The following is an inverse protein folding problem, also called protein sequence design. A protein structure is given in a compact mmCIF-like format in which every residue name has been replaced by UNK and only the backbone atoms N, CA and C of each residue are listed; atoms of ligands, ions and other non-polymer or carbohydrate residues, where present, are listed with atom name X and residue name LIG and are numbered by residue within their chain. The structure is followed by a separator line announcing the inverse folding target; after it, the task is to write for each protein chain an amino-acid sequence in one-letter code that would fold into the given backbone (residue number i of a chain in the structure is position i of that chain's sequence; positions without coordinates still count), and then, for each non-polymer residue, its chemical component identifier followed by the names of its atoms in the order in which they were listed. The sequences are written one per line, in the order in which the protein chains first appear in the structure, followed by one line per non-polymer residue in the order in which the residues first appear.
data_IF_706939614805
#
_entry.id   IF_706939614805
#
_cell.length_a   1.000
_cell.length_b   1.000
_cell.length_c   1.000
_cell.angle_alpha   90.00
_cell.angle_beta   90.00
_cell.angle_gamma   90.00
#
_symmetry.space_group_name_H-M   'P 1'
#
loop_
_entity.id
_entity.type
_entity.pdbx_description
1 polymer ?
#
# COMPACT_ATOMS: atom_id res chain seq x y z
N UNK A 1 16.24 17.80 -23.67
CA UNK A 1 15.86 17.06 -23.09
C UNK A 1 15.39 17.10 -21.48
N UNK A 2 14.36 17.44 -21.17
CA UNK A 2 13.90 17.28 -19.07
C UNK A 2 13.35 15.90 -19.12
N UNK A 3 14.36 15.09 -18.23
CA UNK A 3 14.42 13.61 -17.60
C UNK A 3 13.21 14.68 -16.09
N UNK A 4 12.26 14.00 -15.87
CA UNK A 4 11.01 14.33 -14.82
C UNK A 4 11.65 13.59 -13.78
N UNK A 5 12.67 13.84 -12.59
CA UNK A 5 12.83 13.25 -11.65
C UNK A 5 11.76 13.12 -11.18
N UNK A 6 10.83 12.10 -11.18
CA UNK A 6 10.15 11.34 -10.51
C UNK A 6 10.52 10.72 -8.99
N UNK A 7 10.11 11.52 -7.61
CA UNK A 7 10.24 11.06 -6.99
C UNK A 7 9.52 9.81 -6.40
N UNK A 8 10.66 8.52 -6.30
CA UNK A 8 10.72 7.26 -5.98
C UNK A 8 10.36 6.54 -4.36
N UNK A 9 8.92 7.03 -3.67
CA UNK A 9 9.59 6.34 -2.44
C UNK A 9 9.07 4.67 -2.37
N UNK A 10 10.14 4.48 -2.33
CA UNK A 10 10.86 2.71 -2.12
C UNK A 10 9.89 2.02 -0.69
N UNK A 11 8.75 1.18 -0.95
CA UNK A 11 8.25 0.43 -0.01
C UNK A 11 9.11 -0.87 0.51
N UNK A 12 9.55 -1.14 1.49
CA UNK A 12 10.26 -2.31 1.56
C UNK A 12 9.34 -3.32 1.95
N UNK A 13 8.98 -4.69 1.88
CA UNK A 13 8.09 -5.33 2.11
C UNK A 13 9.35 -6.53 2.75
N UNK A 14 8.98 -7.03 3.82
CA UNK A 14 9.78 -8.03 4.41
C UNK A 14 8.76 -9.27 3.83
N UNK A 15 9.26 -10.32 3.19
CA UNK A 15 8.61 -11.71 2.94
C UNK A 15 9.02 -12.25 4.23
N UNK A 16 7.70 -13.02 4.71
CA UNK A 16 7.58 -13.92 6.00
C UNK A 16 7.65 -15.49 5.35
N UNK A 17 8.34 -16.18 5.99
CA UNK A 17 7.63 -17.57 5.37
C UNK A 17 6.42 -17.83 5.85
N UNK A 18 5.43 -18.28 4.34
CA UNK A 18 4.48 -18.60 4.69
C UNK A 18 4.58 -20.27 4.91
N UNK A 19 3.70 -20.76 6.34
CA UNK A 19 3.52 -22.35 6.51
C UNK A 19 1.86 -22.04 5.52
N UNK A 20 1.70 -22.77 4.31
CA UNK A 20 0.64 -22.91 3.49
C UNK A 20 -0.83 -24.16 4.42
N UNK A 21 -1.30 -23.77 4.48
CA UNK A 21 -2.41 -24.94 5.10
C UNK A 21 -3.57 -25.20 4.21
N UNK A 22 -3.50 -24.38 2.96
CA UNK A 22 -5.10 -24.55 2.01
C UNK A 22 -4.61 -23.78 0.86
N UNK A 23 -5.75 -23.63 -0.07
CA UNK A 23 -6.10 -23.31 -1.29
C UNK A 23 -5.85 -21.56 -1.60
N UNK A 24 -5.97 -21.20 -1.04
CA UNK A 24 -5.72 -20.00 -1.24
C UNK A 24 -4.91 -19.11 -0.02
N UNK A 25 -3.35 -18.61 -0.22
CA UNK A 25 -3.01 -17.73 0.60
C UNK A 25 -3.18 -16.12 0.90
N UNK A 26 -3.15 -15.65 1.90
CA UNK A 26 -3.45 -14.06 1.65
C UNK A 26 -1.78 -13.88 1.79
N UNK A 27 -1.87 -12.95 0.93
CA UNK A 27 -0.80 -12.13 0.53
C UNK A 27 -0.73 -10.52 0.88
N UNK A 28 0.54 -10.10 0.63
CA UNK A 28 1.12 -8.47 0.67
C UNK A 28 -0.28 -7.73 0.97
N UNK A 29 -0.74 -7.90 2.66
CA UNK A 29 -1.99 -7.16 3.21
C UNK A 29 -1.66 -5.47 2.81
N UNK A 30 -2.17 -4.69 3.16
CA UNK A 30 -1.61 -3.16 3.11
C UNK A 30 -2.77 -2.55 3.22
N UNK A 31 -2.28 -0.84 4.00
CA UNK A 31 -3.69 -0.04 4.51
C UNK A 31 -3.24 0.93 3.31
N UNK A 32 -3.80 1.76 3.39
CA UNK A 32 -3.97 3.29 3.13
C UNK A 32 -4.89 3.55 3.66
N UNK A 33 -4.80 5.46 3.58
CA UNK A 33 -6.18 6.21 3.93
C UNK A 33 -7.66 5.83 3.54
N UNK A 34 -7.23 4.54 2.30
CA UNK A 34 -8.80 4.96 1.80
C UNK A 34 -9.01 3.17 1.93
N UNK A 35 -8.39 2.46 1.67
CA UNK A 35 -8.43 1.04 1.99
C UNK A 35 -7.50 0.08 2.44
N UNK A 36 -7.99 -1.34 2.66
CA UNK A 36 -7.78 -2.25 3.18
C UNK A 36 -7.51 -3.53 2.53
N UNK A 37 -6.58 -3.72 1.71
CA UNK A 37 -5.93 -4.49 0.35
C UNK A 37 -5.14 -5.80 0.88
N UNK A 38 -5.66 -6.64 0.31
CA UNK A 38 -4.78 -8.15 0.17
C UNK A 38 -4.95 -8.86 -1.06
N UNK A 39 -3.88 -9.72 -1.66
CA UNK A 39 -3.94 -10.76 -2.44
C UNK A 39 -4.21 -12.17 -2.12
N UNK A 40 -5.26 -12.13 -2.53
CA UNK A 40 -5.84 -13.98 -2.33
C UNK A 40 -5.00 -14.56 -3.75
N UNK A 41 -3.61 -15.23 -3.14
CA UNK A 41 -3.18 -16.16 -4.25
C UNK A 41 -3.46 -17.63 -4.19
N UNK A 42 -3.96 -17.94 -5.18
CA UNK A 42 -4.18 -19.52 -5.13
C UNK A 42 -2.87 -20.51 -5.58
N UNK A 43 -2.86 -21.63 -4.52
CA UNK A 43 -1.98 -22.68 -4.42
C UNK A 43 -2.50 -23.82 -4.17
N UNK A 44 -1.85 -24.92 -5.63
CA UNK A 44 -1.77 -25.95 -5.65
C UNK A 44 -0.97 -27.06 -4.42
N UNK A 45 -1.47 -27.10 -3.62
CA UNK A 45 -0.71 -28.32 -2.68
C UNK A 45 -0.68 -29.60 -2.58
N UNK A 46 0.47 -30.17 -2.49
CA UNK A 46 0.91 -30.97 -3.35
C UNK A 46 0.51 -32.32 -1.81
N UNK A 47 -0.28 -33.30 -2.26
CA UNK A 47 -1.47 -34.03 -1.49
C UNK A 47 -2.74 -33.85 -0.88
N UNK A 48 -3.20 -32.53 -1.26
CA UNK A 48 -4.28 -32.15 -1.51
C UNK A 48 -5.22 -32.26 -2.46
N UNK A 49 -4.66 -32.89 -3.72
CA UNK A 49 -5.60 -32.52 -4.40
C UNK A 49 -6.61 -33.40 -4.65
N UNK A 50 -6.53 -35.02 -4.14
CA UNK A 50 -7.89 -35.54 -4.18
C UNK A 50 -8.70 -35.43 -2.52
N UNK A 51 -8.57 -34.36 -2.09
CA UNK A 51 -9.51 -33.82 -0.27
C UNK A 51 -10.24 -33.22 -0.26
N UNK A 52 -10.59 -32.24 -1.84
CA UNK A 52 -12.30 -31.97 -1.54
C UNK A 52 -12.91 -32.23 -2.83
N UNK A 53 -14.11 -32.42 -2.33
CA UNK A 53 -14.41 -33.14 -3.79
C UNK A 53 -15.04 -31.71 -4.53
N UNK A 54 -15.52 -32.05 -6.10
CA UNK A 54 -15.50 -31.66 -7.02
C UNK A 54 -17.33 -31.08 -6.41
N UNK A 55 -17.50 -29.45 -5.98
CA UNK A 55 -18.55 -29.11 -5.69
C UNK A 55 -18.54 -28.27 -7.45
N UNK A 56 -18.98 -28.40 -8.61
CA UNK A 56 -19.31 -28.32 -9.36
C UNK A 56 -19.53 -29.24 -10.71
N UNK A 57 -20.65 -29.89 -9.93
CA UNK A 57 -21.04 -31.73 -10.66
C UNK A 57 -22.09 -30.68 -11.30
N UNK A 58 -22.94 -31.47 -12.51
CA UNK A 58 -23.85 -31.89 -12.91
C UNK A 58 -24.86 -33.04 -12.27
N UNK A 59 -26.04 -32.01 -11.99
CA UNK A 59 -27.27 -32.68 -11.27
C UNK A 59 -27.11 -34.36 -12.26
N UNK A 60 -26.96 -35.48 -11.40
CA UNK A 60 -27.49 -36.65 -11.74
C UNK A 60 -29.31 -36.92 -11.97
N UNK A 61 -29.20 -37.92 -13.07
CA UNK A 61 -31.20 -37.87 -13.18
C UNK A 61 -31.56 -37.92 -14.62
N UNK A 62 -32.90 -38.49 -14.57
CA UNK A 62 -33.08 -38.27 -15.85
C UNK A 62 -33.97 -36.69 -16.86
N UNK A 63 -33.38 -36.47 -18.30
CA UNK A 63 -33.78 -35.37 -18.49
C UNK A 63 -32.59 -33.92 -19.22
N UNK A 64 -32.28 -33.21 -19.03
CA UNK A 64 -31.57 -32.13 -19.23
C UNK A 64 -30.78 -31.90 -18.64
N UNK A 65 -29.40 -32.06 -18.50
CA UNK A 65 -28.72 -31.43 -16.96
C UNK A 65 -27.99 -30.19 -17.36
N UNK A 66 -27.84 -29.34 -16.29
CA UNK A 66 -27.54 -27.94 -16.89
C UNK A 66 -26.10 -27.52 -15.70
N UNK A 67 -25.20 -27.29 -15.43
CA UNK A 67 -24.45 -26.08 -14.82
C UNK A 67 -24.87 -24.55 -14.53
N UNK A 68 -25.70 -24.32 -13.12
CA UNK A 68 -25.56 -23.06 -13.60
C UNK A 68 -25.24 -22.03 -12.48
N UNK A 69 -24.40 -22.61 -12.00
CA UNK A 69 -22.86 -21.70 -11.38
C UNK A 69 -21.98 -23.03 -10.91
N UNK A 70 -20.66 -22.60 -10.76
CA UNK A 70 -19.97 -22.92 -10.05
C UNK A 70 -18.51 -21.88 -10.23
N UNK A 71 -18.91 -21.31 -8.67
CA UNK A 71 -18.32 -20.47 -7.89
C UNK A 71 -16.95 -21.09 -6.81
N UNK A 72 -15.60 -20.22 -6.71
CA UNK A 72 -14.98 -20.10 -5.92
C UNK A 72 -15.20 -18.74 -5.19
N UNK A 73 -15.90 -18.60 -3.78
CA UNK A 73 -16.02 -18.07 -3.01
C UNK A 73 -15.12 -17.68 -2.08
N UNK A 74 -14.81 -16.53 -1.42
CA UNK A 74 -14.06 -16.22 -0.05
C UNK A 74 -15.05 -15.12 0.66
N UNK A 75 -14.64 -15.13 2.04
CA UNK A 75 -15.54 -14.49 2.76
C UNK A 75 -13.71 -13.97 4.18
N UNK A 76 -14.62 -13.12 4.12
CA UNK A 76 -13.74 -12.36 4.92
C UNK A 76 -14.54 -11.75 6.38
N UNK A 77 -14.00 -12.26 7.24
CA UNK A 77 -14.66 -11.97 8.39
C UNK A 77 -13.74 -11.73 9.81
N UNK A 78 -14.41 -11.18 11.09
CA UNK A 78 -13.52 -11.18 12.47
C UNK A 78 -12.84 -12.17 13.21
N UNK A 79 -11.90 -12.50 13.79
CA UNK A 79 -11.75 -13.58 14.46
C UNK A 79 -12.62 -13.56 15.47
N UNK A 80 -12.93 -12.56 16.43
CA UNK A 80 -13.27 -12.31 17.45
C UNK A 80 -15.08 -12.39 17.13
N UNK A 81 -15.86 -12.66 16.19
CA UNK A 81 -17.22 -13.03 15.90
C UNK A 81 -17.63 -13.57 14.35
N UNK A 82 -18.61 -13.68 14.37
CA UNK A 82 -18.81 -13.95 13.11
C UNK A 82 -19.69 -13.01 12.12
N UNK A 83 -19.24 -11.35 12.13
CA UNK A 83 -19.02 -10.82 11.64
C UNK A 83 -18.67 -10.70 9.82
N UNK A 84 -19.91 -10.74 9.06
CA UNK A 84 -19.25 -10.78 7.70
C UNK A 84 -18.94 -9.24 7.35
N UNK A 85 -17.70 -9.61 7.02
CA UNK A 85 -17.26 -8.10 6.63
C UNK A 85 -17.48 -7.84 4.74
N UNK A 86 -16.88 -8.80 4.24
CA UNK A 86 -17.11 -9.02 2.67
C UNK A 86 -16.80 -10.34 2.10
N UNK A 87 -18.10 -10.56 1.01
CA UNK A 87 -17.86 -11.71 0.13
C UNK A 87 -17.81 -11.59 -0.99
N UNK A 88 -17.10 -11.99 -2.20
CA UNK A 88 -16.64 -12.28 -3.19
C UNK A 88 -16.93 -13.48 -3.59
N UNK A 89 -16.89 -13.42 -5.36
CA UNK A 89 -16.97 -14.86 -6.18
C UNK A 89 -16.38 -14.82 -7.50
N UNK A 90 -15.42 -15.73 -7.46
CA UNK A 90 -14.77 -16.11 -8.99
C UNK A 90 -15.54 -17.36 -9.96
N UNK A 91 -16.62 -16.78 -10.94
CA UNK A 91 -17.17 -17.85 -11.77
C UNK A 91 -16.24 -18.58 -12.58
N UNK A 92 -15.81 -19.99 -12.21
CA UNK A 92 -15.18 -20.75 -13.03
C UNK A 92 -15.92 -21.43 -14.09
N UNK A 93 -16.71 -20.56 -14.72
CA UNK A 93 -17.60 -21.36 -15.84
C UNK A 93 -17.59 -20.58 -17.01
N UNK A 94 -16.68 -19.21 -16.65
CA UNK A 94 -16.75 -18.06 -17.59
C UNK A 94 -18.15 -18.17 -18.74
N UNK A 95 -17.82 -18.79 -19.66
CA UNK A 95 -19.29 -18.33 -20.67
C UNK A 95 -20.12 -19.78 -20.50
N UNK A 96 -19.78 -20.43 -19.96
CA UNK A 96 -20.42 -22.08 -19.91
C UNK A 96 -20.33 -22.99 -20.96
N UNK A 97 -18.90 -22.66 -21.77
CA UNK A 97 -19.01 -23.41 -23.10
C UNK A 97 -17.92 -24.92 -22.61
N UNK A 98 -18.19 -25.05 -21.32
CA UNK A 98 -17.00 -25.96 -21.01
C UNK A 98 -17.56 -26.67 -19.33
N UNK A 99 -18.72 -26.23 -19.17
CA UNK A 99 -19.20 -26.82 -18.18
C UNK A 99 -19.04 -28.42 -17.76
N UNK A 100 -19.66 -29.16 -19.34
CA UNK A 100 -19.24 -30.72 -19.51
C UNK A 100 -17.57 -30.96 -18.41
N UNK A 101 -16.24 -30.11 -19.24
CA UNK A 101 -15.42 -30.61 -18.14
C UNK A 101 -15.30 -30.56 -17.21
N UNK A 102 -15.64 -29.19 -16.80
CA UNK A 102 -15.72 -28.79 -15.07
C UNK A 102 -16.63 -29.45 -14.18
N UNK A 103 -17.68 -29.96 -15.02
CA UNK A 103 -18.64 -31.27 -13.58
C UNK A 103 -18.12 -32.42 -14.11
N UNK A 104 -16.97 -32.82 -14.89
CA UNK A 104 -16.46 -34.06 -15.03
C UNK A 104 -15.21 -34.15 -14.53
N UNK A 105 -14.93 -33.08 -14.12
CA UNK A 105 -13.52 -33.37 -13.02
C UNK A 105 -14.12 -33.75 -11.53
N UNK A 106 -12.74 -34.80 -11.13
CA UNK A 106 -12.67 -35.46 -10.19
C UNK A 106 -13.40 -35.19 -8.94
N UNK A 107 -11.92 -34.48 -8.77
CA UNK A 107 -11.90 -33.34 -7.33
C UNK A 107 -12.04 -31.83 -7.89
N UNK A 108 -11.93 -31.19 -6.65
CA UNK A 108 -12.31 -29.71 -6.73
C UNK A 108 -11.15 -29.27 -7.65
N UNK A 109 -9.75 -29.56 -7.13
CA UNK A 109 -8.48 -28.96 -7.99
C UNK A 109 -8.24 -29.11 -9.58
N UNK A 110 -8.97 -30.10 -9.89
CA UNK A 110 -9.20 -30.54 -11.37
C UNK A 110 -9.95 -29.39 -12.02
N UNK A 111 -10.99 -29.21 -11.06
CA UNK A 111 -12.25 -28.31 -11.84
C UNK A 111 -11.68 -26.83 -11.52
N UNK A 112 -10.39 -26.22 -10.89
CA UNK A 112 -9.83 -25.07 -11.10
C UNK A 112 -9.16 -25.34 -11.85
N UNK A 113 -8.10 -26.21 -12.46
CA UNK A 113 -7.42 -26.50 -13.17
C UNK A 113 -7.73 -26.57 -14.67
N UNK A 114 -8.78 -27.27 -15.09
CA UNK A 114 -10.21 -27.05 -16.08
C UNK A 114 -10.25 -25.34 -16.70
N UNK A 115 -10.98 -24.37 -15.47
CA UNK A 115 -11.09 -23.04 -15.43
C UNK A 115 -10.18 -22.55 -15.75
N UNK A 116 -9.10 -22.67 -15.15
CA UNK A 116 -7.25 -21.82 -15.69
C UNK A 116 -6.96 -22.28 -17.11
N UNK A 117 -7.38 -23.14 -17.32
CA UNK A 117 -6.83 -23.61 -18.94
C UNK A 117 -8.15 -22.74 -20.15
N UNK A 118 -9.24 -22.25 -19.26
CA UNK A 118 -9.73 -21.55 -20.13
C UNK A 118 -10.21 -20.33 -19.94
N UNK A 119 -8.59 -19.52 -18.96
CA UNK A 119 -8.78 -18.30 -19.01
C UNK A 119 -9.44 -17.62 -18.22
N UNK A 120 -9.61 -18.61 -16.43
CA UNK A 120 -10.72 -17.91 -15.50
C UNK A 120 -9.08 -18.03 -14.49
N UNK A 121 -9.24 -16.45 -14.12
CA UNK A 121 -7.95 -15.99 -13.43
C UNK A 121 -8.67 -16.36 -12.27
N UNK A 122 -7.78 -16.87 -11.19
CA UNK A 122 -8.01 -17.44 -9.74
C UNK A 122 -7.63 -16.72 -8.55
N UNK A 123 -6.68 -16.22 -8.94
CA UNK A 123 -6.11 -14.94 -8.23
C UNK A 123 -7.29 -13.64 -8.16
N UNK A 124 -7.23 -13.08 -6.60
CA UNK A 124 -7.68 -12.31 -6.94
C UNK A 124 -7.92 -11.49 -5.85
N UNK A 125 -8.06 -9.81 -6.16
CA UNK A 125 -6.99 -8.82 -5.47
C UNK A 125 -8.58 -8.47 -4.09
N UNK A 126 -8.10 -8.14 -3.02
CA UNK A 126 -9.57 -7.99 -2.11
C UNK A 126 -9.11 -6.26 -1.65
N UNK A 127 -10.51 -5.72 -1.57
CA UNK A 127 -10.38 -4.02 -1.46
C UNK A 127 -11.54 -3.92 -0.50
N UNK A 128 -11.26 -3.17 0.64
CA UNK A 128 -12.09 -2.84 2.10
C UNK A 128 -12.09 -1.40 1.61
N UNK A 129 -12.73 -0.66 1.35
CA UNK A 129 -12.89 0.40 1.49
C UNK A 129 -12.70 0.97 2.61
N UNK A 130 -12.45 2.28 3.32
CA UNK A 130 -12.72 2.89 4.66
C UNK A 130 -14.22 3.54 4.99
N UNK A 131 -14.80 3.59 3.78
CA UNK A 131 -16.29 3.87 4.04
C UNK A 131 -16.72 2.52 4.78
N UNK A 132 -16.59 1.64 4.88
CA UNK A 132 -17.13 0.52 5.02
C UNK A 132 -16.42 -0.13 6.51
N UNK A 133 -15.46 1.07 7.23
CA UNK A 133 -14.44 0.71 8.17
C UNK A 133 -15.30 0.30 9.62
N UNK A 134 -16.51 0.81 9.70
CA UNK A 134 -17.68 0.59 10.79
C UNK A 134 -17.87 -1.20 11.21
N UNK A 135 -17.75 -1.57 9.61
CA UNK A 135 -18.12 -3.05 10.11
C UNK A 135 -16.85 -4.15 10.79
N UNK A 136 -16.19 -3.27 10.86
CA UNK A 136 -14.86 -3.61 11.79
C UNK A 136 -14.57 -3.31 13.24
N UNK A 137 -15.72 -2.27 13.85
CA UNK A 137 -15.88 -2.22 15.39
C UNK A 137 -16.27 -3.48 15.96
N UNK A 138 -15.35 -3.36 17.25
CA UNK A 138 -14.66 -4.46 17.79
C UNK A 138 -13.70 -5.70 17.50
N UNK A 139 -13.38 -5.49 16.73
CA UNK A 139 -11.86 -6.17 15.76
C UNK A 139 -11.05 -5.83 17.15
N UNK A 140 -10.04 -6.53 16.83
CA UNK A 140 -8.84 -6.74 17.88
C UNK A 140 -7.59 -6.46 16.51
N UNK A 141 -7.96 -6.31 15.32
CA UNK A 141 -6.95 -6.47 14.29
C UNK A 141 -6.75 -7.89 13.57
N UNK A 142 -7.48 -8.52 14.16
CA UNK A 142 -7.27 -9.87 13.39
C UNK A 142 -8.55 -10.54 12.52
N UNK A 143 -8.25 -10.26 11.29
CA UNK A 143 -9.38 -11.11 10.34
C UNK A 143 -9.03 -12.96 10.09
N UNK A 144 -10.11 -13.18 9.50
CA UNK A 144 -9.90 -14.26 8.77
C UNK A 144 -10.72 -14.24 7.43
N UNK A 145 -9.88 -14.84 6.52
CA UNK A 145 -10.12 -15.23 5.41
C UNK A 145 -10.46 -16.42 5.17
N UNK A 146 -11.51 -17.35 4.99
CA UNK A 146 -12.63 -18.23 4.53
C UNK A 146 -12.60 -18.52 3.03
N UNK A 147 -11.90 -19.40 2.44
CA UNK A 147 -12.50 -20.12 1.10
C UNK A 147 -13.28 -21.04 0.77
N UNK A 148 -14.38 -21.14 0.15
CA UNK A 148 -15.26 -22.35 -0.68
C UNK A 148 -15.66 -22.36 -2.01
N UNK A 149 -16.35 -23.63 -2.08
CA UNK A 149 -16.57 -23.96 -3.66
C UNK A 149 -18.20 -23.96 -3.58
N UNK A 150 -18.47 -23.07 -4.41
CA UNK A 150 -20.26 -23.43 -4.26
C UNK A 150 -20.68 -24.06 -5.83
N UNK A 151 -21.19 -24.73 -5.98
CA UNK A 151 -21.47 -25.20 -7.55
C UNK A 151 -23.35 -25.62 -7.37
N UNK A 152 -23.72 -24.67 -8.16
CA UNK A 152 -25.84 -25.29 -8.31
C UNK A 152 -26.43 -25.98 -9.49
N UNK A 153 -26.33 -26.95 -9.82
CA UNK A 153 -27.04 -27.27 -11.20
C UNK A 153 -28.51 -28.04 -11.04
N UNK A 154 -28.96 -27.74 -12.55
CA UNK A 154 -30.67 -28.34 -12.57
C UNK A 154 -31.35 -29.50 -13.29
N UNK A 155 -32.12 -29.49 -13.09
CA UNK A 155 -32.11 -30.83 -14.24
C UNK A 155 -33.62 -30.40 -15.20
N UNK A 156 -33.66 -30.28 -16.20
CA UNK A 156 -34.48 -29.83 -17.31
C UNK A 156 -34.55 -28.22 -17.25
N UNK A 157 -33.93 -27.48 -16.61
CA UNK A 157 -33.90 -25.91 -16.18
C UNK A 157 -34.82 -25.62 -15.27
N UNK A 158 -35.00 -26.61 -14.24
CA UNK A 158 -35.67 -26.55 -13.18
C UNK A 158 -35.62 -27.57 -11.56
N UNK A 159 -35.27 -27.82 -10.33
CA UNK A 159 -35.28 -28.20 -9.41
C UNK A 159 -33.70 -28.04 -8.97
N UNK A 160 -33.47 -27.01 -9.34
CA UNK A 160 -32.07 -26.46 -8.93
C UNK A 160 -31.29 -26.73 -7.40
N UNK A 161 -30.57 -27.35 -7.31
CA UNK A 161 -29.59 -27.29 -6.42
C UNK A 161 -28.35 -27.13 -6.27
N UNK A 162 -27.59 -27.14 -5.19
CA UNK A 162 -26.55 -26.62 -4.40
C UNK A 162 -26.00 -28.44 -4.61
N UNK A 163 -24.59 -28.36 -5.07
CA UNK A 163 -24.36 -30.07 -5.05
C UNK A 163 -23.42 -30.10 -3.77
N UNK A 164 -23.83 -31.41 -3.15
CA UNK A 164 -23.85 -32.02 -1.76
C UNK A 164 -22.00 -32.17 -2.19
N UNK A 165 -21.09 -31.65 -1.09
CA UNK A 165 -19.85 -31.62 -1.30
C UNK A 165 -18.93 -31.12 0.03
N UNK A 166 -19.35 -30.83 0.97
CA UNK A 166 -18.74 -30.16 2.08
C UNK A 166 -18.28 -28.80 1.74
N UNK A 167 -17.31 -28.53 2.29
CA UNK A 167 -16.65 -27.08 2.47
C UNK A 167 -15.16 -27.80 2.16
N UNK A 168 -14.54 -27.09 1.16
CA UNK A 168 -13.08 -26.57 0.86
C UNK A 168 -12.38 -25.21 1.98
N UNK A 169 -12.53 -25.58 2.93
CA UNK A 169 -12.38 -24.45 3.69
C UNK A 169 -10.65 -24.18 4.28
N UNK A 170 -10.21 -22.95 3.77
CA UNK A 170 -8.85 -22.37 4.25
C UNK A 170 -9.20 -21.29 5.05
N UNK A 171 -8.78 -21.22 6.14
CA UNK A 171 -8.39 -20.71 6.73
C UNK A 171 -7.19 -19.69 6.83
N UNK A 172 -7.43 -18.23 6.82
CA UNK A 172 -5.92 -17.37 6.94
C UNK A 172 -6.09 -16.18 7.59
N UNK A 173 -5.91 -16.23 8.52
CA UNK A 173 -5.63 -14.93 9.39
C UNK A 173 -4.64 -13.46 9.34
N UNK A 174 -5.37 -12.67 8.77
CA UNK A 174 -4.79 -11.20 9.06
C UNK A 174 -4.58 -10.82 10.07
N UNK A 175 -3.16 -10.34 10.76
CA UNK A 175 -3.00 -9.56 11.88
C UNK A 175 -2.19 -7.85 11.54
N UNK A 176 -3.29 -7.51 11.51
CA UNK A 176 -2.80 -5.89 11.06
C UNK A 176 -1.68 -5.27 11.91
N UNK A 177 -2.17 -5.28 13.38
CA UNK A 177 -0.96 -4.81 14.50
C UNK A 177 0.29 -5.56 14.59
N UNK A 178 0.54 -7.30 14.36
CA UNK A 178 1.60 -8.15 14.03
C UNK A 178 2.46 -7.62 12.60
N UNK A 179 1.73 -6.83 11.78
CA UNK A 179 2.17 -6.94 10.36
C UNK A 179 2.74 -4.76 10.31
N UNK A 180 2.04 -4.22 11.60
CA UNK A 180 2.05 -2.68 11.52
C UNK A 180 1.93 -2.28 10.50
N UNK A 181 0.22 -2.68 10.16
CA UNK A 181 -1.05 -2.45 9.44
C UNK A 181 -2.08 -1.81 10.02
N UNK A 182 -1.99 -1.85 11.31
CA UNK A 182 -2.86 -1.20 11.77
C UNK A 182 -3.82 0.60 11.85
N UNK A 183 -2.11 0.98 11.22
CA UNK A 183 -2.48 2.66 11.32
C UNK A 183 -1.73 2.84 9.55
N UNK A 184 -1.98 3.89 8.76
CA UNK A 184 -1.69 3.59 7.20
C UNK A 184 -1.70 5.83 7.40
N UNK A 185 -0.38 5.71 6.85
CA UNK A 185 -0.54 7.45 6.90
C UNK A 185 0.43 8.04 5.95
N UNK A 186 -0.25 8.93 4.89
CA UNK A 186 0.43 9.62 3.82
C UNK A 186 0.70 11.19 4.11
N UNK A 187 1.87 11.33 3.86
CA UNK A 187 2.70 12.83 4.01
C UNK A 187 2.13 13.27 2.37
N UNK A 188 1.76 14.49 3.11
CA UNK A 188 1.52 15.67 1.85
C UNK A 188 2.90 16.71 2.44
N UNK A 189 3.25 17.20 1.14
CA UNK A 189 3.91 19.10 1.16
C UNK A 189 3.28 19.87 0.57
N UNK A 190 3.09 20.89 1.13
CA UNK A 190 3.09 22.35 0.39
C UNK A 190 4.26 23.09 0.41
N UNK A 191 4.55 24.03 -0.82
CA UNK A 191 5.54 24.89 -1.43
C UNK A 191 6.28 24.65 -2.75
N UNK A 192 7.33 25.19 -2.29
CA UNK A 192 8.01 25.15 -3.86
C UNK A 192 8.84 23.77 -3.93
N UNK A 193 7.93 22.80 -4.37
CA UNK A 193 8.77 21.39 -4.23
C UNK A 193 9.70 20.86 -5.12
N UNK A 194 10.32 22.16 -5.99
CA UNK A 194 11.46 22.11 -6.21
C UNK A 194 12.03 23.72 -6.30
N UNK A 195 13.09 23.72 -5.88
CA UNK A 195 13.85 25.06 -5.93
C UNK A 195 14.08 25.68 -7.27
N UNK A 196 14.60 24.66 -8.17
CA UNK A 196 14.48 25.16 -9.74
C UNK A 196 13.35 25.90 -10.02
N UNK A 197 12.31 26.10 -9.71
CA UNK A 197 11.34 27.29 -10.27
C UNK A 197 11.56 28.54 -9.67
N UNK A 198 12.36 28.86 -7.95
CA UNK A 198 12.63 29.94 -7.85
C UNK A 198 13.84 30.64 -8.12
N UNK A 199 15.13 29.40 -8.84
CA UNK A 199 16.07 30.01 -8.93
C UNK A 199 16.81 29.32 -10.43
N UNK A 200 15.87 28.87 -11.35
CA UNK A 200 15.98 28.87 -12.76
C UNK A 200 16.26 29.80 -13.94
N UNK A 201 17.01 30.45 -13.94
CA UNK A 201 17.69 31.96 -14.82
C UNK A 201 18.74 32.51 -14.46
N UNK A 202 18.81 32.98 -15.45
CA UNK A 202 20.29 34.22 -15.25
C UNK A 202 20.08 34.92 -14.02
N UNK A 203 20.56 34.13 -12.93
CA UNK A 203 20.52 34.94 -11.82
C UNK A 203 22.03 34.87 -10.95
N UNK A 204 22.94 35.75 -11.19
CA UNK A 204 24.13 36.01 -10.17
C UNK A 204 23.87 36.32 -8.97
N UNK A 205 24.41 35.48 -8.40
CA UNK A 205 24.96 35.06 -7.06
C UNK A 205 26.00 36.58 -6.69
N UNK A 206 25.73 37.37 -6.50
CA UNK A 206 26.83 38.68 -5.99
C UNK A 206 26.95 38.34 -4.52
N UNK A 207 28.13 37.53 -3.67
CA UNK A 207 28.55 37.97 -2.21
C UNK A 207 29.52 38.86 -2.42
N UNK A 208 29.12 39.88 -1.04
CA UNK A 208 30.19 41.12 -1.07
C UNK A 208 31.05 40.29 0.14
N UNK A 209 32.11 40.49 0.07
CA UNK A 209 33.10 40.35 1.08
C UNK A 209 33.36 40.43 2.55
N UNK A 210 32.47 41.49 2.72
CA UNK A 210 31.97 42.48 3.97
C UNK A 210 31.02 41.36 5.02
N UNK A 211 30.33 40.46 4.38
CA UNK A 211 29.28 39.92 5.22
C UNK A 211 30.07 38.58 5.88
N UNK A 212 29.82 37.85 6.95
CA UNK A 212 30.60 36.74 7.61
C UNK A 212 29.74 35.30 7.52
N UNK A 213 28.73 35.51 6.65
CA UNK A 213 27.89 34.66 6.38
C UNK A 213 26.51 34.91 5.61
N UNK A 214 26.30 34.21 4.60
CA UNK A 214 24.69 34.71 4.18
C UNK A 214 23.65 33.67 4.37
N UNK A 215 22.95 33.42 5.35
CA UNK A 215 21.63 32.37 4.99
C UNK A 215 20.52 33.13 4.11
N UNK A 216 20.20 33.01 3.05
CA UNK A 216 18.68 33.37 2.70
C UNK A 216 17.67 32.21 2.44
N UNK A 217 16.75 32.74 3.15
CA UNK A 217 15.23 31.96 3.23
C UNK A 217 14.89 31.82 2.08
N UNK A 218 14.99 31.03 0.87
CA UNK A 218 14.38 30.83 -0.63
C UNK A 218 13.04 30.15 -0.69
N UNK A 219 12.40 29.70 0.63
CA UNK A 219 11.55 28.75 0.46
C UNK A 219 10.95 28.05 2.08
N UNK A 220 9.68 27.97 2.41
CA UNK A 220 9.89 26.92 2.71
C UNK A 220 8.59 25.68 2.23
N UNK A 221 9.13 24.22 2.92
CA UNK A 221 7.69 23.36 2.76
C UNK A 221 7.12 23.41 4.15
N UNK A 222 5.74 23.01 4.24
CA UNK A 222 4.62 22.69 5.57
C UNK A 222 4.78 21.18 4.92
N UNK A 223 4.77 21.07 5.53
CA UNK A 223 4.61 18.95 5.55
C UNK A 223 2.91 18.63 6.64
N UNK A 224 2.25 18.15 5.78
CA UNK A 224 1.01 17.54 6.42
C UNK A 224 1.16 16.01 6.48
N UNK A 225 0.77 15.57 7.64
CA UNK A 225 0.67 13.43 7.60
C UNK A 225 -0.57 13.70 7.60
N UNK A 226 -1.48 12.89 6.63
CA UNK A 226 -3.25 12.68 7.17
C UNK A 226 -2.65 10.97 7.60
N UNK A 227 -3.27 10.78 8.49
CA UNK A 227 -3.35 9.19 9.16
C UNK A 227 -4.77 8.60 9.21
N UNK A 228 -4.72 7.60 9.12
CA UNK A 228 -5.88 6.71 9.36
C UNK A 228 -5.42 5.10 10.01
N UNK A 229 -6.23 5.19 11.21
CA UNK A 229 -6.31 4.13 12.25
C UNK A 229 -7.53 2.94 11.51
N UNK A 230 -6.58 1.44 11.08
CA UNK A 230 -7.67 0.57 10.64
C UNK A 230 -8.58 -0.49 12.12
N UNK A 231 -8.19 0.19 12.91
CA UNK A 231 -8.59 -0.33 14.58
C UNK A 231 -9.75 0.97 15.47
N UNK A 232 -10.89 0.03 15.98
CA UNK A 232 -11.35 0.93 16.83
C UNK A 232 -10.52 1.90 17.49
N UNK A 233 -9.53 1.02 18.58
CA UNK A 233 -8.77 1.65 19.53
C UNK A 233 -8.11 2.90 19.10
N UNK A 234 -7.07 3.61 19.69
CA UNK A 234 -6.28 4.69 19.47
C UNK A 234 -4.71 4.18 19.56
N UNK A 235 -4.59 4.56 18.70
CA UNK A 235 -2.90 4.09 18.44
C UNK A 235 -1.84 5.68 18.66
N UNK A 236 -0.80 4.93 19.41
CA UNK A 236 0.29 5.50 19.63
C UNK A 236 1.24 5.10 18.51
N UNK A 237 1.84 6.18 17.58
CA UNK A 237 2.79 5.71 16.94
C UNK A 237 3.86 6.87 17.01
N UNK A 238 5.04 6.79 16.15
CA UNK A 238 6.48 7.64 16.24
C UNK A 238 6.19 8.22 14.23
N UNK A 239 5.77 9.85 14.41
CA UNK A 239 6.44 9.74 12.91
C UNK A 239 7.69 10.40 12.89
N UNK A 240 8.39 9.94 11.96
CA UNK A 240 9.93 10.12 11.69
C UNK A 240 10.33 10.42 10.78
N UNK A 241 10.76 11.86 10.23
CA UNK A 241 10.60 12.01 8.86
C UNK A 241 12.32 12.89 8.35
N UNK A 242 13.01 12.59 7.98
CA UNK A 242 14.27 13.32 7.57
C UNK A 242 14.35 13.86 6.03
N UNK A 243 15.08 14.77 5.68
CA UNK A 243 15.18 15.53 4.48
C UNK A 243 16.55 15.35 4.70
N UNK A 244 17.31 14.52 3.43
CA UNK A 244 18.63 14.36 3.01
C UNK A 244 18.78 15.44 2.54
N UNK A 245 19.93 17.09 2.03
CA UNK A 245 20.12 17.79 1.56
C UNK A 245 20.76 17.20 0.12
N UNK A 246 20.58 17.54 -0.98
CA UNK A 246 21.52 17.41 -1.79
C UNK A 246 22.47 18.62 -1.69
N UNK A 247 23.68 18.48 -1.54
CA UNK A 247 24.62 18.99 -1.58
C UNK A 247 25.53 19.50 -2.78
N UNK A 248 24.97 20.15 -3.32
CA UNK A 248 26.28 20.62 -4.79
C UNK A 248 26.71 21.90 -4.21
N UNK A 249 28.22 21.79 -4.94
CA UNK A 249 29.28 21.97 -4.16
C UNK A 249 29.76 22.77 -5.39
N UNK A 250 29.25 23.87 -6.04
CA UNK A 250 29.70 25.15 -6.92
C UNK A 250 31.33 25.60 -6.22
N UNK A 251 32.43 25.43 -7.43
CA UNK A 251 33.62 26.03 -7.82
C UNK A 251 33.64 27.10 -7.87
N UNK A 252 33.91 28.22 -7.62
CA UNK A 252 34.55 29.64 -8.38
C UNK A 252 35.51 30.45 -7.74
N UNK A 253 37.02 30.12 -7.84
CA UNK A 253 37.99 30.63 -6.97
C UNK A 253 38.08 29.92 -5.48
N UNK A 254 38.09 30.55 -4.60
CA UNK A 254 37.83 29.83 -2.86
C UNK A 254 36.49 29.57 -2.76
N UNK A 255 35.51 30.69 -3.24
CA UNK A 255 34.09 30.07 -2.91
C UNK A 255 33.10 29.06 -2.90
N UNK A 256 32.89 28.18 -1.97
CA UNK A 256 31.89 27.45 -2.17
C UNK A 256 30.57 27.73 -1.63
N UNK A 257 29.38 27.11 -2.26
CA UNK A 257 28.21 27.20 -2.36
C UNK A 257 27.36 25.68 -1.85
N UNK A 258 26.55 25.62 -0.78
CA UNK A 258 25.90 24.53 -0.35
C UNK A 258 24.64 24.91 -0.09
N UNK A 259 23.82 24.69 -0.88
CA UNK A 259 22.46 24.48 -0.86
C UNK A 259 21.82 22.48 0.50
N UNK A 260 20.55 22.89 1.22
CA UNK A 260 19.77 22.06 1.79
C UNK A 260 18.86 23.06 2.52
N UNK A 261 18.40 21.71 3.15
CA UNK A 261 17.10 22.04 4.17
C UNK A 261 17.50 22.12 5.47
N UNK A 262 16.90 23.36 6.20
CA UNK A 262 17.01 23.71 7.67
C UNK A 262 16.00 23.67 8.24
N UNK A 263 16.11 23.67 9.77
CA UNK A 263 15.13 23.39 10.70
C UNK A 263 14.52 25.22 10.98
N UNK A 264 15.58 25.88 11.33
CA UNK A 264 15.17 27.34 11.22
C UNK A 264 15.91 27.98 10.00
N UNK A 265 16.04 29.38 9.73
CA UNK A 265 15.71 30.55 9.13
C UNK A 265 17.32 31.01 9.80
N UNK A 266 17.86 30.73 10.47
CA UNK A 266 19.08 31.26 11.29
C UNK A 266 20.23 29.91 11.43
N UNK A 267 20.14 28.89 10.50
CA UNK A 267 20.73 27.55 11.28
C UNK A 267 22.13 27.50 10.81
N UNK A 268 23.09 27.27 11.34
CA UNK A 268 24.69 26.98 11.13
C UNK A 268 24.80 25.82 10.97
N UNK A 269 25.36 25.91 9.61
CA UNK A 269 26.17 24.76 9.17
C UNK A 269 25.94 23.25 8.60
N UNK A 270 25.08 22.59 9.41
CA UNK A 270 24.66 21.02 8.97
C UNK A 270 23.21 21.24 8.31
N UNK A 271 23.33 20.84 6.93
CA UNK A 271 22.49 20.59 5.90
C UNK A 271 21.63 19.41 6.47
N UNK A 272 20.48 19.58 6.26
CA UNK A 272 19.54 18.30 6.51
C UNK A 272 18.64 18.77 7.52
N UNK A 273 17.55 17.81 7.64
CA UNK A 273 16.26 18.36 8.57
C UNK A 273 15.92 16.70 9.33
N UNK A 274 15.81 16.38 10.25
CA UNK A 274 15.27 15.13 11.04
C UNK A 274 14.19 16.00 11.72
N UNK A 275 13.40 15.25 12.35
CA UNK A 275 12.76 15.27 13.57
C UNK A 275 11.18 14.00 14.04
N UNK A 276 11.57 13.65 14.84
CA UNK A 276 10.60 12.64 15.61
C UNK A 276 9.55 13.29 16.77
N UNK A 277 7.86 13.10 16.28
CA UNK A 277 7.20 13.72 16.42
C UNK A 277 6.66 12.12 17.20
N UNK A 278 5.58 12.10 18.51
CA UNK A 278 5.02 11.24 18.94
C UNK A 278 3.48 11.88 18.55
N UNK A 279 2.35 10.84 18.13
CA UNK A 279 1.35 11.52 17.41
C UNK A 279 0.66 10.24 17.94
N UNK A 280 -0.45 10.19 18.00
CA UNK A 280 -2.04 9.61 18.96
C UNK A 280 -3.10 9.38 17.76
N UNK A 281 -2.99 8.52 16.97
CA UNK A 281 -4.00 8.07 15.78
C UNK A 281 -5.02 8.29 17.06
N UNK A 282 -6.16 8.35 16.33
CA UNK A 282 -7.84 8.38 17.03
C UNK A 282 -8.08 6.76 16.13
N UNK A 283 -8.96 6.13 17.04
CA UNK A 283 -9.62 5.23 16.29
C UNK A 283 -10.46 5.12 15.11
N UNK A 284 -10.83 4.55 14.17
CA UNK A 284 -11.60 4.49 13.28
C UNK A 284 -13.01 5.08 13.12
N UNK A 285 -13.42 5.18 14.28
CA UNK A 285 -14.20 6.49 14.30
C UNK A 285 -13.86 7.77 14.88
N UNK A 286 -12.85 8.48 14.79
CA UNK A 286 -12.00 9.10 14.60
C UNK A 286 -11.88 9.72 12.57
N UNK A 287 -11.69 10.94 12.57
CA UNK A 287 -11.65 11.19 11.01
C UNK A 287 -10.25 11.74 11.07
N UNK A 288 -9.49 11.28 9.95
CA UNK A 288 -8.16 11.10 9.62
C UNK A 288 -7.56 12.40 10.15
N UNK A 289 -6.24 12.49 11.26
CA UNK A 289 -5.74 13.34 11.94
C UNK A 289 -4.54 13.73 10.77
N UNK A 290 -4.98 14.96 10.35
CA UNK A 290 -3.76 15.91 9.80
C UNK A 290 -2.55 16.58 10.71
N UNK A 291 -1.90 15.84 10.88
CA UNK A 291 -0.29 16.58 11.59
C UNK A 291 0.41 17.56 10.84
N UNK A 292 0.15 18.48 10.88
CA UNK A 292 1.18 19.57 10.42
C UNK A 292 2.70 19.06 10.79
N UNK A 293 4.03 19.74 10.51
CA UNK A 293 5.31 19.61 11.10
C UNK A 293 5.28 20.92 10.93
N UNK A 294 6.27 21.51 11.35
CA UNK A 294 7.06 22.66 11.29
C UNK A 294 7.26 23.02 10.25
N UNK A 295 7.32 24.71 9.63
CA UNK A 295 7.98 25.06 8.63
C UNK A 295 9.29 24.21 8.07
N UNK A 296 9.38 24.18 6.85
CA UNK A 296 11.16 23.33 6.89
C UNK A 296 12.01 24.76 5.74
N UNK A 297 12.70 25.46 6.13
CA UNK A 297 13.45 26.41 5.65
C UNK A 297 14.51 25.55 4.37
N UNK A 298 14.24 26.73 3.64
CA UNK A 298 15.46 26.36 1.98
C UNK A 298 16.58 27.50 2.59
N UNK A 299 17.92 27.13 2.44
CA UNK A 299 19.05 27.84 2.64
C UNK A 299 20.08 27.57 1.56
N UNK A 300 20.63 28.87 1.24
CA UNK A 300 21.91 28.71 0.56
C UNK A 300 23.05 29.03 1.63
N UNK A 301 24.03 28.31 1.89
CA UNK A 301 25.17 28.66 2.65
C UNK A 301 26.29 28.69 2.21
N UNK A 302 27.10 30.14 1.63
CA UNK A 302 28.07 30.34 1.75
C UNK A 302 29.77 30.20 2.77
N UNK A 303 30.35 29.29 2.09
CA UNK A 303 31.78 29.46 2.88
C UNK A 303 33.09 30.21 1.83
N UNK A 304 33.68 30.75 2.36
CA UNK A 304 34.57 31.85 1.75
C UNK A 304 35.25 32.33 2.36
N UNK A 305 37.04 31.77 2.34
CA UNK A 305 38.18 32.80 3.18
C UNK A 305 38.87 33.46 2.17
N UNK A 306 37.69 34.30 0.96
CA UNK A 306 38.52 35.53 0.07
C UNK A 306 38.04 36.82 0.51
N UNK A 307 38.49 37.94 0.83
CA UNK A 307 37.49 38.70 0.43
C UNK A 307 37.46 39.74 -0.68
N UNK A 308 37.96 38.78 -1.52
CA UNK A 308 38.38 39.90 -2.82
C UNK A 308 37.86 38.72 -3.94
N UNK A 309 36.29 38.58 -4.99
CA UNK A 309 36.22 38.70 -5.86
C UNK A 309 34.91 38.25 -6.05
N UNK A 310 33.60 38.94 -6.54
CA UNK A 310 32.52 38.50 -7.21
C UNK A 310 32.55 36.56 -7.95
N UNK A 311 31.92 35.87 -7.53
CA UNK A 311 31.66 34.67 -7.86
C UNK A 311 30.44 33.99 -8.51
N UNK A 312 30.44 33.99 -10.20
CA UNK A 312 29.12 33.62 -10.53
C UNK A 312 28.96 32.12 -10.09
N UNK A 313 28.34 31.45 -9.82
CA UNK A 313 27.80 29.77 -9.42
C UNK A 313 26.61 29.32 -10.15
N UNK A 314 26.76 28.34 -10.88
CA UNK A 314 25.66 27.67 -11.17
C UNK A 314 25.30 26.41 -10.33
N UNK A 315 24.08 26.22 -9.58
CA UNK A 315 23.59 25.56 -8.72
C UNK A 315 22.23 24.70 -9.07
N UNK A 316 22.33 23.42 -9.46
CA UNK A 316 21.15 22.58 -8.76
C UNK A 316 20.52 21.98 -7.64
N UNK A 317 20.21 22.25 -6.88
CA UNK A 317 20.05 22.32 -5.47
C UNK A 317 18.51 21.23 -5.97
N UNK A 318 18.31 19.82 -6.05
CA UNK A 318 17.74 19.24 -5.67
C UNK A 318 17.26 18.43 -4.46
N UNK A 319 16.15 17.76 -4.19
CA UNK A 319 15.96 17.31 -2.73
C UNK A 319 15.65 16.00 -2.82
N UNK A 320 15.75 15.16 -1.42
CA UNK A 320 15.03 13.94 -1.74
C UNK A 320 14.72 13.53 0.00
N UNK A 321 13.52 13.40 0.27
CA UNK A 321 13.20 13.33 1.48
C UNK A 321 12.46 11.82 1.65
N UNK A 322 12.18 11.33 2.84
CA UNK A 322 11.73 9.92 3.88
C UNK A 322 11.15 10.19 4.56
N UNK A 323 9.71 9.54 4.54
CA UNK A 323 9.22 9.61 6.25
C UNK A 323 8.80 7.94 6.85
N UNK A 324 9.08 7.64 7.85
CA UNK A 324 8.53 6.20 8.20
C UNK A 324 7.69 6.55 9.38
N UNK A 325 6.90 5.69 10.06
CA UNK A 325 6.28 5.16 11.06
C UNK A 325 6.37 4.23 11.68
N UNK A 326 6.54 4.35 12.65
CA UNK A 326 7.46 3.47 14.09
C UNK A 326 5.94 3.26 15.08
#
# INVERSE_FOLDING_TARGET
MKLFNLLAFTLAFSVLPNVALGHYQVENPRTSLSELTFDLKHYYLSGHLTNHPNTCKMKTGTGTQSLQSCKLVYVFNLVTGSTLIQRGEIDLRGDGSYDLELSNAQYHYDALRVAEAHGVVLNQNVSIPYAEISKLVGSDGRFIVITSSEGYSCLNGTNCTLASGGTGYTTNTINLSQQNLDVACEANASGPLSIENTLSGDHLYLHNSSASRLSQNIGAISLSVNCVNWLSTAKNKTLNFSITPNTTIASGGDTQVTCGAYSNASAGTAAGYTFSRPISVAGFDGISEQYNTNDIFYGLYVSSPSTSAETSLNLNCALSGQYTLN
#
